data_IF_038017252457
#
_entry.id   IF_038017252457
#
_cell.length_a   1.000
_cell.length_b   1.000
_cell.length_c   1.000
_cell.angle_alpha   90.00
_cell.angle_beta   90.00
_cell.angle_gamma   90.00
#
_symmetry.space_group_name_H-M   'P 1'
#
loop_
_entity.id
_entity.type
_entity.pdbx_description
1 polymer ?
#
# COMPACT_ATOMS: atom_id res chain seq x y z
N UNK A 1 -124.09 22.44 -144.45
CA UNK A 1 -123.11 22.02 -144.28
C UNK A 1 -122.44 22.37 -143.02
N UNK A 2 -122.67 22.12 -142.39
CA UNK A 2 -122.36 22.03 -140.59
C UNK A 2 -120.60 22.23 -140.47
N UNK A 3 -120.33 23.31 -140.50
CA UNK A 3 -118.86 23.75 -140.30
C UNK A 3 -118.49 22.87 -138.64
N UNK A 4 -117.74 22.31 -138.31
CA UNK A 4 -117.09 21.90 -136.69
C UNK A 4 -117.09 23.12 -136.22
N UNK A 5 -117.59 23.38 -134.42
CA UNK A 5 -117.34 24.30 -133.82
C UNK A 5 -115.93 24.57 -133.35
N UNK A 6 -115.10 24.89 -133.78
CA UNK A 6 -113.84 25.32 -133.28
C UNK A 6 -113.55 26.29 -131.76
N UNK A 7 -112.59 26.19 -131.22
CA UNK A 7 -112.45 26.90 -129.90
C UNK A 7 -111.58 27.93 -130.20
N UNK A 8 -111.66 28.79 -129.96
CA UNK A 8 -111.11 30.45 -129.88
C UNK A 8 -109.52 29.98 -129.07
N UNK A 9 -109.17 29.91 -129.48
CA UNK A 9 -107.45 29.94 -128.94
C UNK A 9 -106.98 30.69 -129.93
N UNK A 10 -105.31 31.30 -128.90
CA UNK A 10 -104.80 31.93 -129.34
C UNK A 10 -103.78 31.86 -131.11
N UNK A 11 -103.52 30.92 -130.87
CA UNK A 11 -103.01 29.96 -132.80
C UNK A 11 -104.05 30.31 -133.46
N UNK A 12 -105.07 29.84 -133.17
CA UNK A 12 -106.41 29.90 -134.39
C UNK A 12 -107.08 31.59 -134.53
N UNK A 13 -107.24 32.34 -133.31
CA UNK A 13 -107.31 33.68 -133.85
C UNK A 13 -106.53 34.40 -134.93
N UNK A 14 -104.96 33.91 -134.35
CA UNK A 14 -104.25 34.47 -135.14
C UNK A 14 -104.02 34.42 -136.35
N UNK A 15 -104.13 33.22 -136.53
CA UNK A 15 -104.47 32.39 -138.23
C UNK A 15 -105.62 32.75 -138.97
N UNK A 16 -106.61 33.07 -137.98
CA UNK A 16 -107.65 33.81 -138.67
C UNK A 16 -107.33 35.44 -138.87
N UNK A 17 -106.94 35.92 -137.94
CA UNK A 17 -106.28 37.61 -138.36
C UNK A 17 -105.73 37.20 -139.99
N UNK A 18 -104.39 36.44 -139.77
CA UNK A 18 -103.70 36.44 -140.73
C UNK A 18 -104.32 36.26 -142.38
N UNK A 19 -105.42 35.45 -142.29
CA UNK A 19 -105.84 35.09 -143.42
C UNK A 19 -107.10 35.77 -143.52
N UNK A 20 -107.95 36.50 -142.93
CA UNK A 20 -109.07 37.90 -143.06
C UNK A 20 -108.06 38.94 -143.72
N UNK A 21 -106.63 39.83 -143.14
CA UNK A 21 -106.05 40.34 -143.47
C UNK A 21 -105.46 40.02 -145.14
N UNK A 22 -105.10 38.76 -144.98
CA UNK A 22 -104.30 38.49 -146.55
C UNK A 22 -105.88 38.77 -148.26
N UNK A 23 -107.13 38.45 -147.30
CA UNK A 23 -108.23 38.51 -148.34
C UNK A 23 -107.97 39.57 -148.60
N UNK A 24 -107.72 40.50 -147.93
CA UNK A 24 -107.85 42.03 -148.29
C UNK A 24 -109.14 43.01 -148.40
N UNK A 25 -110.21 42.09 -147.84
CA UNK A 25 -111.62 42.95 -147.00
C UNK A 25 -111.89 43.55 -146.15
N UNK A 26 -111.90 44.43 -145.72
CA UNK A 26 -112.90 45.42 -144.18
C UNK A 26 -113.28 44.31 -143.30
N UNK A 27 -112.44 43.68 -142.48
CA UNK A 27 -112.90 42.65 -141.51
C UNK A 27 -112.63 43.37 -139.88
N UNK A 28 -114.24 43.12 -139.29
CA UNK A 28 -114.18 43.24 -138.28
C UNK A 28 -113.99 42.50 -137.46
N UNK A 29 -113.74 42.53 -135.88
CA UNK A 29 -114.50 41.71 -135.02
C UNK A 29 -115.01 40.42 -134.45
N UNK A 30 -116.85 40.64 -135.64
CA UNK A 30 -117.40 39.44 -135.83
C UNK A 30 -116.84 38.83 -137.06
N UNK A 31 -115.88 38.84 -138.05
CA UNK A 31 -115.65 38.11 -139.29
C UNK A 31 -114.80 37.29 -138.27
N UNK A 32 -113.73 37.59 -137.78
CA UNK A 32 -113.00 37.10 -136.78
C UNK A 32 -114.05 36.20 -136.39
N UNK A 33 -114.55 36.11 -135.56
CA UNK A 33 -114.95 35.43 -134.36
C UNK A 33 -116.20 33.92 -135.59
N UNK A 34 -116.82 34.47 -136.45
CA UNK A 34 -117.27 33.70 -137.39
C UNK A 34 -116.10 32.76 -138.25
N UNK A 35 -115.06 33.07 -138.41
CA UNK A 35 -114.00 32.42 -139.17
C UNK A 35 -113.47 31.17 -138.33
N UNK A 36 -113.31 31.92 -136.53
CA UNK A 36 -113.19 30.98 -135.54
C UNK A 36 -114.33 30.32 -135.33
N UNK A 37 -115.55 29.82 -135.80
CA UNK A 37 -116.10 28.91 -135.60
C UNK A 37 -117.01 29.52 -134.02
N UNK A 38 -117.13 30.91 -133.25
CA UNK A 38 -117.29 30.83 -132.47
C UNK A 38 -116.38 31.60 -131.36
N UNK A 39 -116.88 31.86 -130.06
CA UNK A 39 -115.89 32.27 -129.32
C UNK A 39 -116.64 33.43 -128.19
N UNK A 40 -115.99 33.88 -126.73
CA UNK A 40 -116.55 35.35 -126.09
C UNK A 40 -115.65 36.13 -126.58
N UNK A 41 -115.98 37.77 -126.70
CA UNK A 41 -115.63 38.35 -126.95
C UNK A 41 -114.31 38.74 -125.65
N UNK A 42 -114.37 38.58 -124.67
CA UNK A 42 -113.68 38.44 -123.62
C UNK A 42 -111.94 37.60 -124.45
N UNK A 43 -112.31 36.40 -124.81
CA UNK A 43 -111.05 36.04 -125.44
C UNK A 43 -110.42 36.67 -126.96
N UNK A 44 -111.47 37.27 -127.66
CA UNK A 44 -110.89 37.27 -129.24
C UNK A 44 -110.82 38.43 -129.14
N UNK A 45 -111.03 39.72 -128.25
CA UNK A 45 -110.39 40.87 -128.25
C UNK A 45 -109.31 41.14 -128.31
N UNK A 46 -108.68 40.84 -126.82
CA UNK A 46 -107.23 40.95 -126.57
C UNK A 46 -106.40 39.88 -127.21
N UNK A 47 -106.70 38.95 -127.63
CA UNK A 47 -105.71 38.56 -129.19
C UNK A 47 -105.72 38.83 -130.41
N UNK A 48 -106.69 39.76 -130.85
CA UNK A 48 -106.62 40.78 -132.13
C UNK A 48 -105.99 41.37 -131.83
N UNK A 49 -106.11 42.15 -130.79
CA UNK A 49 -104.96 43.24 -130.10
C UNK A 49 -103.09 43.03 -130.00
N UNK A 50 -103.16 41.69 -129.28
CA UNK A 50 -102.15 41.04 -129.25
C UNK A 50 -101.35 40.89 -130.71
N UNK A 51 -102.45 40.88 -131.48
CA UNK A 51 -101.66 40.44 -132.90
C UNK A 51 -101.16 41.23 -133.63
N UNK A 52 -102.17 42.79 -133.33
CA UNK A 52 -101.87 44.45 -134.01
C UNK A 52 -101.06 44.65 -133.29
N UNK A 53 -100.25 44.27 -132.33
CA UNK A 53 -98.85 45.21 -131.66
C UNK A 53 -97.80 44.71 -131.90
N UNK A 54 -98.11 43.11 -132.54
CA UNK A 54 -96.76 42.37 -132.36
C UNK A 54 -96.39 42.30 -134.30
N UNK A 55 -97.34 43.16 -134.77
CA UNK A 55 -97.16 43.29 -136.68
C UNK A 55 -95.89 43.78 -136.75
N UNK A 56 -95.52 45.43 -136.07
CA UNK A 56 -94.53 46.18 -136.34
C UNK A 56 -93.28 45.27 -136.28
N UNK A 57 -93.23 44.55 -135.30
CA UNK A 57 -91.89 43.93 -134.62
C UNK A 57 -91.36 42.62 -135.68
N UNK A 58 -92.37 41.83 -136.06
CA UNK A 58 -92.06 40.93 -137.09
C UNK A 58 -91.47 41.45 -138.41
N UNK A 59 -91.69 42.90 -138.57
CA UNK A 59 -90.94 43.19 -139.80
C UNK A 59 -89.89 43.74 -139.69
N UNK A 60 -89.28 44.23 -138.79
CA UNK A 60 -87.71 44.49 -138.37
C UNK A 60 -86.56 43.61 -138.31
N UNK A 61 -87.14 42.19 -138.39
CA UNK A 61 -86.00 41.49 -137.78
C UNK A 61 -84.96 40.93 -138.84
N UNK A 62 -84.93 40.99 -139.88
CA UNK A 62 -84.30 40.42 -141.20
C UNK A 62 -82.66 41.16 -140.75
N UNK A 63 -82.07 42.53 -140.24
CA UNK A 63 -80.88 43.18 -140.52
C UNK A 63 -80.02 43.16 -139.96
N UNK A 64 -80.29 42.90 -138.70
CA UNK A 64 -78.90 43.02 -137.76
C UNK A 64 -77.73 41.80 -138.05
N UNK A 65 -76.27 42.67 -138.47
CA UNK A 65 -75.25 41.87 -139.15
C UNK A 65 -74.89 40.95 -138.15
N UNK A 66 -74.90 39.72 -138.74
CA UNK A 66 -74.18 38.32 -137.94
C UNK A 66 -73.10 38.51 -137.09
N UNK A 67 -72.06 38.93 -137.91
CA UNK A 67 -70.33 39.54 -137.56
C UNK A 67 -70.22 40.32 -136.03
N UNK A 68 -71.39 41.36 -136.12
CA UNK A 68 -71.35 42.05 -134.68
C UNK A 68 -71.29 41.04 -133.46
N UNK A 69 -72.67 40.64 -133.30
CA UNK A 69 -73.13 39.28 -132.82
C UNK A 69 -72.05 38.26 -132.24
N UNK A 70 -71.35 37.84 -133.54
CA UNK A 70 -70.11 36.81 -133.29
C UNK A 70 -69.19 37.64 -132.62
N UNK A 71 -68.72 38.90 -133.14
CA UNK A 71 -67.24 39.35 -132.34
C UNK A 71 -67.95 39.95 -130.71
N UNK A 72 -69.19 39.78 -130.22
CA UNK A 72 -69.82 40.40 -128.90
C UNK A 72 -69.76 39.47 -128.31
N UNK A 73 -70.19 37.60 -128.93
CA UNK A 73 -69.63 36.55 -128.21
C UNK A 73 -68.45 36.43 -128.17
N UNK A 74 -67.97 36.65 -129.07
CA UNK A 74 -65.96 35.64 -128.84
C UNK A 74 -65.65 37.29 -128.19
N UNK A 75 -65.80 38.24 -127.97
CA UNK A 75 -65.37 39.37 -126.94
C UNK A 75 -65.86 38.41 -125.38
N UNK A 76 -66.91 38.46 -125.37
CA UNK A 76 -67.38 37.54 -123.96
C UNK A 76 -66.75 36.74 -123.24
N UNK A 77 -66.53 35.91 -124.56
CA UNK A 77 -66.04 34.95 -124.06
C UNK A 77 -64.54 34.26 -123.66
N UNK A 78 -64.20 35.67 -124.36
CA UNK A 78 -62.59 35.70 -124.03
C UNK A 78 -62.47 36.19 -122.29
N UNK A 79 -63.44 37.75 -122.07
CA UNK A 79 -63.56 37.91 -120.62
C UNK A 79 -64.34 36.84 -119.75
N UNK A 80 -65.07 36.46 -120.11
CA UNK A 80 -65.19 35.12 -119.14
C UNK A 80 -64.09 34.12 -118.66
N UNK A 81 -63.64 33.38 -119.81
CA UNK A 81 -62.44 33.25 -120.08
C UNK A 81 -60.92 33.46 -119.17
N UNK A 82 -60.87 34.78 -119.04
CA UNK A 82 -59.87 35.73 -118.55
C UNK A 82 -60.79 35.79 -116.68
N UNK A 83 -61.87 36.35 -116.67
CA UNK A 83 -62.00 36.36 -115.00
C UNK A 83 -62.12 34.90 -114.45
N UNK A 84 -62.45 33.70 -115.46
CA UNK A 84 -62.49 32.12 -114.63
C UNK A 84 -60.99 32.02 -114.38
N UNK A 85 -60.39 32.48 -115.73
CA UNK A 85 -58.33 32.29 -115.19
C UNK A 85 -58.04 33.21 -113.80
N UNK A 86 -58.56 34.07 -113.71
CA UNK A 86 -58.08 35.14 -112.75
C UNK A 86 -59.02 34.52 -111.50
N UNK A 87 -60.21 34.36 -111.33
CA UNK A 87 -60.77 33.89 -109.88
C UNK A 87 -60.38 32.43 -109.50
N UNK A 88 -59.55 31.42 -110.65
CA UNK A 88 -59.05 30.28 -110.20
C UNK A 88 -57.68 30.32 -109.74
N UNK A 89 -56.70 31.48 -110.36
CA UNK A 89 -55.46 31.95 -109.75
C UNK A 89 -55.44 32.57 -108.24
N UNK A 90 -56.69 33.04 -108.41
CA UNK A 90 -56.82 33.84 -106.75
C UNK A 90 -57.20 32.91 -105.98
N UNK A 91 -58.05 32.12 -106.22
CA UNK A 91 -58.51 30.27 -105.24
C UNK A 91 -57.40 29.66 -104.65
N UNK A 92 -56.05 29.38 -106.02
CA UNK A 92 -55.52 28.45 -105.71
C UNK A 92 -54.28 29.39 -104.79
N UNK A 93 -53.40 30.79 -104.89
CA UNK A 93 -53.25 31.41 -104.68
C UNK A 93 -53.51 31.28 -103.17
N UNK A 94 -54.66 31.92 -102.86
CA UNK A 94 -55.54 31.67 -101.40
C UNK A 94 -55.61 30.33 -100.58
N UNK A 95 -55.34 29.57 -101.36
CA UNK A 95 -55.62 28.07 -100.83
C UNK A 95 -53.76 27.51 -100.74
N UNK A 96 -53.36 28.04 -101.38
CA UNK A 96 -51.55 27.96 -100.99
C UNK A 96 -51.25 28.49 -99.82
N UNK A 97 -51.78 30.34 -99.27
CA UNK A 97 -51.63 30.53 -97.70
C UNK A 97 -52.40 30.35 -96.86
N UNK A 98 -53.83 29.35 -97.40
CA UNK A 98 -53.95 29.05 -96.07
C UNK A 98 -53.23 27.52 -96.06
N UNK A 99 -53.09 26.46 -96.97
CA UNK A 99 -52.49 25.22 -96.60
C UNK A 99 -50.63 25.84 -95.84
N UNK A 100 -49.89 26.69 -96.21
CA UNK A 100 -49.16 27.56 -95.79
C UNK A 100 -49.16 27.55 -94.49
N UNK A 101 -50.05 28.72 -93.76
CA UNK A 101 -50.34 28.99 -92.74
C UNK A 101 -50.80 27.44 -92.00
N UNK A 102 -51.79 26.85 -92.40
CA UNK A 102 -51.91 25.88 -91.62
C UNK A 102 -50.96 24.59 -90.85
N UNK A 103 -49.86 24.60 -92.14
CA UNK A 103 -48.41 23.79 -91.64
C UNK A 103 -47.73 24.59 -90.89
N UNK A 104 -47.12 26.09 -90.43
CA UNK A 104 -46.57 26.60 -89.68
C UNK A 104 -47.46 26.45 -88.15
N UNK A 105 -48.82 26.57 -88.57
CA UNK A 105 -49.28 26.91 -87.25
C UNK A 105 -49.85 25.31 -86.79
N UNK A 106 -49.49 24.14 -87.48
CA UNK A 106 -49.26 22.47 -87.00
C UNK A 106 -47.71 22.70 -86.23
N UNK A 107 -47.31 22.75 -87.19
CA UNK A 107 -45.31 22.77 -86.69
C UNK A 107 -44.82 23.29 -85.28
N UNK A 108 -45.85 25.04 -85.25
CA UNK A 108 -45.84 25.27 -83.98
C UNK A 108 -46.60 25.15 -82.93
N UNK A 109 -47.55 24.27 -82.89
CA UNK A 109 -48.74 23.61 -81.99
C UNK A 109 -48.04 22.07 -81.83
N UNK A 110 -47.09 21.44 -82.48
CA UNK A 110 -46.45 19.92 -82.40
C UNK A 110 -45.19 20.50 -81.41
N UNK A 111 -44.59 21.81 -81.82
CA UNK A 111 -43.33 22.32 -80.78
C UNK A 111 -43.79 22.47 -79.55
N UNK A 112 -44.58 23.25 -79.36
CA UNK A 112 -44.91 23.83 -77.87
C UNK A 112 -45.88 22.67 -76.86
N UNK A 113 -46.20 21.74 -77.76
CA UNK A 113 -47.16 19.98 -76.88
C UNK A 113 -45.76 19.30 -76.63
N UNK A 114 -44.41 19.33 -77.75
CA UNK A 114 -43.37 19.04 -76.89
C UNK A 114 -42.88 19.25 -75.74
N UNK A 115 -42.67 20.71 -76.49
CA UNK A 115 -41.81 21.55 -74.72
C UNK A 115 -42.98 21.25 -73.36
N UNK A 116 -44.17 21.29 -73.63
CA UNK A 116 -44.85 21.30 -72.63
C UNK A 116 -44.45 20.14 -71.88
N UNK A 117 -44.25 18.74 -72.76
CA UNK A 117 -44.45 17.45 -71.88
C UNK A 117 -43.00 17.15 -71.39
N UNK A 118 -42.22 17.99 -71.93
CA UNK A 118 -40.73 18.30 -71.50
C UNK A 118 -40.82 18.63 -70.35
N UNK A 119 -41.10 20.10 -70.15
CA UNK A 119 -41.47 20.89 -69.10
C UNK A 119 -41.95 20.06 -67.87
N UNK A 120 -42.92 19.55 -67.96
CA UNK A 120 -44.10 18.73 -67.38
C UNK A 120 -43.37 17.71 -66.73
N UNK A 121 -42.52 16.52 -67.33
CA UNK A 121 -41.40 15.51 -66.94
C UNK A 121 -40.27 16.16 -66.23
N UNK A 122 -39.74 17.40 -66.23
CA UNK A 122 -38.87 18.31 -65.79
C UNK A 122 -39.49 18.37 -64.38
N UNK A 123 -40.74 18.99 -63.93
CA UNK A 123 -41.24 19.47 -62.63
C UNK A 123 -41.56 18.12 -61.74
N UNK A 124 -42.16 16.99 -62.31
CA UNK A 124 -42.62 15.57 -61.46
C UNK A 124 -40.78 15.67 -61.16
N UNK A 125 -40.04 15.61 -62.00
CA UNK A 125 -38.33 14.99 -61.13
C UNK A 125 -37.93 15.74 -59.97
N UNK A 126 -38.58 16.87 -60.51
CA UNK A 126 -37.92 17.91 -59.42
C UNK A 126 -38.74 18.15 -58.37
N UNK A 127 -40.17 17.84 -58.19
CA UNK A 127 -40.90 17.69 -57.17
C UNK A 127 -40.59 16.38 -56.56
N UNK A 128 -40.18 15.28 -57.05
CA UNK A 128 -39.51 13.98 -56.63
C UNK A 128 -38.72 14.45 -55.74
N UNK A 129 -37.31 14.97 -55.75
CA UNK A 129 -36.38 15.28 -55.83
C UNK A 129 -36.83 16.28 -54.68
N UNK A 130 -37.20 17.40 -54.41
CA UNK A 130 -37.74 18.08 -53.38
C UNK A 130 -38.51 17.33 -52.26
N UNK A 131 -39.57 16.26 -52.18
CA UNK A 131 -39.60 15.59 -51.58
C UNK A 131 -38.72 14.89 -50.66
N UNK A 132 -37.85 13.99 -52.00
CA UNK A 132 -36.31 13.44 -51.05
C UNK A 132 -35.75 14.35 -50.03
N UNK A 133 -35.30 15.50 -50.54
CA UNK A 133 -34.56 16.35 -49.49
C UNK A 133 -35.45 16.86 -48.56
N UNK A 134 -36.75 17.07 -48.34
CA UNK A 134 -37.43 17.53 -47.27
C UNK A 134 -37.63 16.14 -46.55
N UNK A 135 -37.75 14.74 -46.68
CA UNK A 135 -37.56 13.66 -45.98
C UNK A 135 -36.31 13.80 -45.50
N UNK A 136 -35.12 13.39 -46.11
CA UNK A 136 -33.99 13.64 -45.35
C UNK A 136 -33.58 14.71 -44.34
N UNK A 137 -34.14 15.88 -44.65
CA UNK A 137 -34.19 16.87 -43.98
C UNK A 137 -34.60 17.11 -42.46
N UNK A 138 -35.78 16.27 -42.42
CA UNK A 138 -36.75 15.82 -40.93
C UNK A 138 -36.17 14.73 -40.63
N UNK A 139 -35.64 13.70 -41.25
CA UNK A 139 -34.93 12.56 -40.64
C UNK A 139 -33.42 13.05 -39.76
N UNK A 140 -32.92 14.47 -40.76
CA UNK A 140 -31.42 14.78 -40.33
C UNK A 140 -31.82 15.42 -38.87
N UNK A 141 -32.97 15.95 -38.70
CA UNK A 141 -33.51 16.89 -37.35
C UNK A 141 -34.10 16.10 -36.38
N UNK A 142 -34.35 14.62 -36.57
CA UNK A 142 -35.02 13.63 -35.58
C UNK A 142 -33.78 13.03 -35.10
N UNK A 143 -32.51 12.87 -35.93
CA UNK A 143 -31.40 12.12 -35.65
C UNK A 143 -30.42 13.28 -34.58
N UNK A 144 -30.57 14.83 -35.00
CA UNK A 144 -30.29 15.69 -34.06
C UNK A 144 -30.67 15.74 -32.87
N UNK A 145 -31.67 16.07 -33.05
CA UNK A 145 -32.71 15.65 -31.58
C UNK A 145 -32.68 14.57 -30.35
N UNK A 146 -32.41 13.39 -31.35
CA UNK A 146 -32.13 12.82 -30.15
C UNK A 146 -30.68 12.53 -29.75
N UNK A 147 -29.78 12.88 -30.62
CA UNK A 147 -28.48 13.12 -30.20
C UNK A 147 -28.53 14.28 -28.86
N UNK A 148 -29.21 15.53 -29.13
CA UNK A 148 -29.12 16.03 -28.39
C UNK A 148 -30.08 16.24 -27.14
N UNK A 149 -30.79 15.45 -26.68
CA UNK A 149 -31.53 14.34 -25.44
C UNK A 149 -30.50 13.54 -24.85
N UNK A 150 -29.80 12.66 -25.61
CA UNK A 150 -28.93 11.95 -25.12
C UNK A 150 -27.39 12.79 -24.73
N UNK A 151 -27.04 13.50 -24.92
CA UNK A 151 -26.02 14.82 -24.58
C UNK A 151 -26.69 15.03 -23.67
N UNK A 152 -27.78 15.73 -23.14
CA UNK A 152 -28.01 16.14 -21.64
C UNK A 152 -28.56 15.18 -20.96
N UNK A 153 -28.58 13.98 -21.11
CA UNK A 153 -28.77 13.03 -20.30
C UNK A 153 -27.34 12.68 -19.92
N UNK A 154 -26.08 12.48 -20.53
CA UNK A 154 -25.03 12.06 -20.50
C UNK A 154 -24.12 13.36 -19.44
N UNK A 155 -24.28 14.74 -19.77
CA UNK A 155 -24.00 15.73 -19.05
C UNK A 155 -24.90 15.35 -17.50
N UNK A 156 -26.00 15.38 -17.62
CA UNK A 156 -26.73 15.04 -16.03
C UNK A 156 -25.94 13.99 -15.35
N UNK A 157 -25.85 12.58 -15.91
CA UNK A 157 -24.93 11.67 -15.29
C UNK A 157 -23.33 11.76 -15.00
N UNK A 158 -22.39 12.80 -15.76
CA UNK A 158 -21.83 13.29 -15.92
C UNK A 158 -21.31 14.08 -14.65
N UNK A 159 -22.52 15.21 -13.97
CA UNK A 159 -22.41 16.36 -12.96
C UNK A 159 -22.75 14.67 -11.71
N UNK A 160 -23.76 14.11 -11.97
CA UNK A 160 -23.94 13.05 -10.70
C UNK A 160 -22.58 12.66 -10.01
N UNK A 161 -21.92 12.03 -11.34
CA UNK A 161 -20.58 11.04 -11.19
C UNK A 161 -19.53 12.01 -10.11
N UNK A 162 -19.18 13.31 -10.82
CA UNK A 162 -18.19 14.48 -10.16
C UNK A 162 -18.55 14.48 -8.56
N UNK A 163 -20.41 14.98 -8.34
CA UNK A 163 -20.61 15.18 -7.11
C UNK A 163 -20.31 14.11 -6.21
N UNK A 164 -20.33 12.10 -6.99
CA UNK A 164 -20.19 11.42 -6.08
C UNK A 164 -18.69 11.10 -6.08
N UNK A 165 -17.79 11.39 -6.43
CA UNK A 165 -16.56 11.39 -6.75
C UNK A 165 -15.84 12.93 -5.57
N UNK A 166 -16.27 14.10 -5.35
CA UNK A 166 -16.43 14.56 -4.95
C UNK A 166 -16.62 14.39 -3.44
N UNK A 167 -17.95 13.59 -3.14
CA UNK A 167 -18.08 12.93 -1.95
C UNK A 167 -16.84 12.24 -1.39
N UNK A 168 -16.66 11.16 -1.80
CA UNK A 168 -15.40 10.26 -1.78
C UNK A 168 -14.34 10.96 -1.57
N UNK A 169 -13.87 11.36 -2.23
CA UNK A 169 -12.67 12.24 -1.97
C UNK A 169 -12.84 12.94 -0.77
N UNK A 170 -13.88 13.74 -0.38
CA UNK A 170 -13.73 14.88 1.37
C UNK A 170 -13.72 13.34 2.21
N UNK A 171 -14.13 12.22 1.77
CA UNK A 171 -14.36 11.23 2.85
C UNK A 171 -13.43 10.43 3.26
N UNK A 172 -12.62 10.31 2.11
CA UNK A 172 -11.27 9.63 2.60
C UNK A 172 -10.11 10.53 3.18
N UNK A 173 -10.04 11.96 2.65
CA UNK A 173 -9.39 13.00 2.96
C UNK A 173 -9.51 12.79 4.65
N UNK A 174 -11.19 13.39 4.81
CA UNK A 174 -11.72 13.05 6.50
C UNK A 174 -11.11 12.07 7.37
N UNK A 175 -11.00 10.57 6.79
CA UNK A 175 -10.65 9.04 7.40
C UNK A 175 -8.98 9.15 7.37
N UNK A 176 -8.06 9.36 6.59
CA UNK A 176 -6.89 9.96 6.02
C UNK A 176 -6.69 11.01 7.71
N UNK A 177 -7.38 12.18 7.53
CA UNK A 177 -6.35 12.65 8.64
C UNK A 177 -6.85 12.23 10.14
N UNK A 178 -8.31 11.71 10.19
CA UNK A 178 -8.28 10.80 11.44
C UNK A 178 -7.35 10.07 11.64
N UNK A 179 -7.02 9.05 10.96
CA UNK A 179 -5.90 7.96 11.08
C UNK A 179 -4.90 8.48 11.58
N UNK A 180 -4.33 9.81 10.65
CA UNK A 180 -2.82 10.53 11.38
C UNK A 180 -3.06 11.22 12.59
N UNK A 181 -4.32 11.55 13.05
CA UNK A 181 -4.21 11.78 14.56
C UNK A 181 -4.22 10.92 15.11
N UNK A 182 -5.04 10.27 15.11
CA UNK A 182 -4.55 8.55 16.07
C UNK A 182 -3.55 8.07 16.02
N UNK A 183 -2.81 7.89 15.04
CA UNK A 183 -1.32 7.70 15.00
C UNK A 183 -0.29 8.68 15.90
N UNK A 184 -0.59 9.85 15.78
CA UNK A 184 0.31 11.02 16.41
C UNK A 184 -0.24 10.70 18.01
N UNK A 185 -1.59 10.51 18.55
CA UNK A 185 -1.97 10.55 19.70
C UNK A 185 -1.31 8.87 20.41
N UNK A 186 -1.72 8.27 19.65
CA UNK A 186 -0.89 6.74 20.29
C UNK A 186 0.77 6.74 19.97
N UNK A 187 1.58 7.43 19.40
CA UNK A 187 2.58 7.55 19.19
C UNK A 187 3.09 8.64 20.67
N UNK A 188 2.45 9.57 20.96
CA UNK A 188 2.48 10.23 22.65
C UNK A 188 2.26 9.34 23.33
N UNK A 189 1.14 8.67 23.41
CA UNK A 189 0.58 7.72 24.76
C UNK A 189 1.91 6.77 24.99
N UNK A 190 2.48 6.45 23.72
CA UNK A 190 3.94 5.04 23.92
C UNK A 190 5.12 5.43 23.84
N UNK A 191 5.57 7.44 23.75
CA UNK A 191 6.19 7.89 24.53
C UNK A 191 6.32 8.22 25.87
N UNK A 192 4.84 8.59 26.54
CA UNK A 192 4.57 8.85 27.77
C UNK A 192 4.77 7.69 28.53
N UNK A 193 4.33 6.14 28.16
CA UNK A 193 4.44 5.38 28.64
C UNK A 193 5.83 4.68 28.84
N UNK A 194 6.63 4.57 27.77
CA UNK A 194 8.20 4.26 27.98
C UNK A 194 9.01 5.06 28.64
N UNK A 195 8.73 7.07 28.68
CA UNK A 195 9.11 7.44 29.60
C UNK A 195 8.68 6.81 31.62
N UNK A 196 7.42 7.09 31.91
CA UNK A 196 6.97 6.23 32.83
C UNK A 196 7.70 4.74 32.91
N UNK A 197 8.18 4.18 32.04
CA UNK A 197 8.61 2.56 32.65
C UNK A 197 9.97 2.96 33.25
N UNK A 198 10.56 3.68 32.05
CA UNK A 198 11.87 4.04 32.57
C UNK A 198 12.29 4.53 34.34
N UNK A 199 11.35 5.84 34.40
CA UNK A 199 11.61 6.15 35.48
C UNK A 199 10.84 5.18 36.83
N UNK A 200 9.72 4.53 36.44
CA UNK A 200 9.52 3.30 37.63
C UNK A 200 10.73 1.99 37.59
N UNK A 201 11.80 2.44 36.54
CA UNK A 201 12.84 1.34 36.95
C UNK A 201 13.87 2.12 37.24
N UNK A 202 14.18 3.55 36.85
CA UNK A 202 15.57 4.32 37.89
C UNK A 202 15.24 4.37 39.28
N UNK A 203 13.43 4.16 39.57
CA UNK A 203 13.47 4.09 40.70
C UNK A 203 13.31 3.29 41.88
N UNK A 204 13.24 1.85 41.34
CA UNK A 204 13.33 0.56 41.56
C UNK A 204 14.52 0.44 41.61
N UNK A 205 15.93 0.35 40.66
CA UNK A 205 16.63 0.52 40.80
C UNK A 205 17.62 1.28 41.92
N UNK A 206 17.36 2.36 42.11
CA UNK A 206 17.56 3.46 43.42
C UNK A 206 17.26 2.85 44.77
N UNK A 207 15.97 1.96 45.04
CA UNK A 207 15.81 1.53 45.75
C UNK A 207 16.66 0.30 46.28
N UNK A 208 16.69 -0.63 45.53
CA UNK A 208 17.92 -1.53 45.50
C UNK A 208 19.07 -1.54 46.08
N UNK A 209 19.76 -0.27 45.37
CA UNK A 209 20.65 0.18 45.84
C UNK A 209 20.93 0.82 47.15
N UNK A 210 19.47 1.00 47.72
CA UNK A 210 19.51 1.64 48.93
C UNK A 210 19.45 0.77 50.02
N UNK A 211 18.22 -0.28 49.94
CA UNK A 211 18.05 -1.69 50.42
C UNK A 211 19.79 -2.20 50.55
N UNK A 212 20.60 -2.69 49.44
CA UNK A 212 21.72 -2.98 49.58
C UNK A 212 22.91 -2.49 50.30
N UNK A 213 22.71 -1.25 50.86
CA UNK A 213 23.67 -0.13 51.26
C UNK A 213 23.70 -0.53 52.39
N UNK A 214 22.48 -0.48 52.99
CA UNK A 214 21.47 -0.91 54.22
C UNK A 214 22.01 -2.51 54.74
N UNK A 215 22.20 -3.23 54.00
CA UNK A 215 22.60 -4.65 54.67
C UNK A 215 23.75 -4.80 54.42
N UNK A 216 24.59 -4.16 53.98
CA UNK A 216 25.92 -4.36 53.61
C UNK A 216 26.51 -2.97 55.45
N UNK A 217 25.99 -1.99 55.57
CA UNK A 217 26.17 -1.53 56.66
C UNK A 217 25.61 -2.06 58.52
N UNK A 218 24.54 -3.30 58.36
CA UNK A 218 24.14 -4.04 59.25
C UNK A 218 25.15 -5.24 59.11
N UNK A 219 25.69 -5.78 58.26
CA UNK A 219 26.52 -6.70 57.85
C UNK A 219 27.92 -6.40 58.51
N UNK A 220 28.35 -4.92 58.27
CA UNK A 220 29.77 -4.43 58.69
C UNK A 220 29.51 -3.96 60.06
N UNK A 221 28.53 -3.55 60.77
CA UNK A 221 28.12 -3.61 62.06
C UNK A 221 28.29 -5.16 62.81
N UNK A 222 27.58 -6.07 61.71
CA UNK A 222 27.97 -7.00 62.64
C UNK A 222 29.17 -7.84 62.52
N UNK A 223 29.84 -7.03 61.62
CA UNK A 223 31.44 -8.19 62.34
C UNK A 223 32.43 -7.42 62.80
N UNK A 224 31.77 -6.18 63.23
CA UNK A 224 32.65 -4.88 64.23
C UNK A 224 32.35 -5.72 65.72
N UNK A 225 31.03 -5.88 65.65
CA UNK A 225 30.43 -6.51 67.24
C UNK A 225 31.36 -8.54 67.32
N UNK A 226 31.29 -8.90 66.34
CA UNK A 226 32.05 -9.99 66.37
C UNK A 226 33.46 -9.96 66.69
N UNK A 227 34.18 -9.34 65.93
CA UNK A 227 36.03 -8.35 66.00
C UNK A 227 35.99 -7.74 67.57
N UNK A 228 35.03 -7.64 68.07
CA UNK A 228 35.31 -7.03 69.93
C UNK A 228 35.16 -8.21 70.89
N UNK A 229 34.19 -9.29 70.10
CA UNK A 229 34.28 -10.04 71.19
C UNK A 229 35.32 -10.95 70.43
N UNK A 230 35.54 -11.20 69.57
CA UNK A 230 36.98 -11.80 69.42
C UNK A 230 38.04 -11.85 70.22
N UNK A 231 38.25 -10.20 70.12
CA UNK A 231 39.06 -9.40 70.71
C UNK A 231 38.95 -9.34 72.79
N UNK A 232 37.77 -9.48 73.06
CA UNK A 232 37.21 -9.49 74.45
C UNK A 232 38.04 -11.22 74.66
N UNK A 233 37.19 -12.02 74.52
CA UNK A 233 38.05 -13.37 74.34
C UNK A 233 39.51 -13.37 74.46
N UNK A 234 40.27 -12.86 73.30
CA UNK A 234 41.64 -13.19 73.15
C UNK A 234 42.46 -12.13 74.56
N UNK A 235 41.36 -11.55 74.89
CA UNK A 235 42.12 -10.39 76.13
C UNK A 235 42.22 -11.44 77.13
N UNK A 236 40.47 -12.31 77.46
CA UNK A 236 40.49 -12.94 78.75
C UNK A 236 41.23 -14.45 78.38
N UNK A 237 41.70 -14.60 77.64
CA UNK A 237 42.53 -16.41 77.46
C UNK A 237 44.17 -15.44 77.72
N UNK A 238 44.47 -14.30 77.23
CA UNK A 238 45.29 -13.66 77.66
C UNK A 238 45.72 -13.50 78.73
N UNK A 239 44.83 -12.79 79.95
CA UNK A 239 44.61 -12.91 81.09
C UNK A 239 44.60 -14.29 82.36
N UNK A 240 44.05 -15.29 81.93
CA UNK A 240 44.24 -16.43 82.11
C UNK A 240 45.72 -17.29 82.07
N UNK A 241 46.29 -16.90 80.61
CA UNK A 241 47.86 -17.56 80.68
C UNK A 241 48.68 -16.73 81.48
N UNK A 242 48.46 -15.45 81.30
CA UNK A 242 49.02 -14.45 82.22
C UNK A 242 49.18 -14.81 83.47
N UNK A 243 48.03 -15.38 84.11
CA UNK A 243 47.89 -15.79 85.56
C UNK A 243 48.04 -17.27 85.89
N UNK A 244 48.27 -17.97 85.40
CA UNK A 244 49.10 -19.52 85.06
C UNK A 244 50.55 -18.99 84.67
N UNK A 245 50.74 -18.26 84.08
CA UNK A 245 52.39 -17.63 84.32
C UNK A 245 53.00 -17.23 85.71
N UNK A 246 51.89 -16.75 86.15
CA UNK A 246 52.12 -16.07 87.58
C UNK A 246 52.41 -17.14 88.38
N UNK A 247 51.41 -17.84 88.50
CA UNK A 247 51.23 -19.08 89.24
C UNK A 247 52.62 -20.20 89.40
N UNK A 248 52.83 -20.57 87.98
CA UNK A 248 54.30 -21.35 87.26
C UNK A 248 55.34 -20.07 88.01
N UNK A 249 55.28 -19.08 87.97
CA UNK A 249 56.37 -18.50 88.63
C UNK A 249 56.47 -18.06 90.16
N UNK A 250 55.35 -18.20 90.90
CA UNK A 250 55.59 -18.08 92.39
C UNK A 250 55.90 -19.25 92.66
N UNK A 251 55.32 -20.98 92.10
CA UNK A 251 55.65 -22.00 92.08
C UNK A 251 57.31 -21.78 92.17
N UNK A 252 57.78 -21.84 91.13
CA UNK A 252 59.26 -21.93 90.76
C UNK A 252 59.88 -21.30 91.72
N UNK A 253 59.78 -20.25 92.16
CA UNK A 253 60.28 -19.02 93.30
C UNK A 253 60.65 -19.82 94.69
N UNK A 254 58.83 -20.25 95.04
CA UNK A 254 58.83 -21.17 96.46
C UNK A 254 59.62 -22.53 96.41
N UNK A 255 59.96 -22.95 95.06
CA UNK A 255 60.60 -24.51 95.19
C UNK A 255 61.85 -23.48 94.94
N UNK A 256 62.38 -22.37 94.41
CA UNK A 256 63.84 -22.20 94.62
C UNK A 256 63.90 -21.38 96.50
N UNK A 257 63.07 -21.02 96.78
CA UNK A 257 63.30 -20.76 98.42
C UNK A 257 63.41 -22.22 99.02
N UNK A 258 62.87 -23.18 98.50
CA UNK A 258 62.92 -24.56 99.56
C UNK A 258 64.48 -24.81 99.36
N UNK A 259 64.81 -24.78 98.01
CA UNK A 259 66.51 -25.19 97.34
C UNK A 259 67.19 -24.21 98.35
N UNK A 260 67.31 -22.71 98.28
CA UNK A 260 68.33 -22.29 99.19
C UNK A 260 67.75 -22.87 100.92
N UNK A 261 66.84 -23.03 101.31
CA UNK A 261 66.41 -23.72 102.62
C UNK A 261 67.32 -24.48 102.65
N UNK A 262 66.83 -25.73 102.07
CA UNK A 262 67.82 -27.21 101.74
C UNK A 262 69.29 -26.58 101.97
N UNK A 263 69.33 -26.50 101.04
CA UNK A 263 71.69 -25.31 100.65
C UNK A 263 71.53 -24.94 102.04
N UNK A 264 71.04 -24.12 102.73
CA UNK A 264 71.66 -23.58 104.13
C UNK A 264 71.80 -24.65 105.07
N UNK A 265 70.83 -25.63 104.86
CA UNK A 265 70.92 -26.77 106.33
C UNK A 265 71.74 -27.58 105.74
N UNK A 266 71.86 -28.29 104.44
CA UNK A 266 73.15 -28.89 104.15
C UNK A 266 74.72 -28.30 104.70
N UNK A 267 74.70 -26.70 104.14
CA UNK A 267 76.06 -26.10 104.65
C UNK A 267 76.26 -25.92 106.31
N UNK A 268 74.89 -25.52 106.86
CA UNK A 268 75.18 -25.88 108.34
C UNK A 268 75.36 -27.25 108.76
N UNK A 269 75.24 -28.56 108.61
CA UNK A 269 75.08 -29.74 108.53
C UNK A 269 76.62 -29.81 108.38
N UNK A 270 77.34 -29.30 107.24
CA UNK A 270 78.36 -29.54 106.88
C UNK A 270 79.40 -28.98 107.74
N UNK A 271 78.93 -27.64 107.96
CA UNK A 271 80.50 -27.32 109.39
C UNK A 271 80.01 -28.09 110.55
N UNK A 272 78.59 -28.24 110.74
CA UNK A 272 78.60 -29.38 111.99
C UNK A 272 79.24 -30.90 111.68
N UNK A 273 79.61 -31.21 110.63
CA UNK A 273 80.50 -32.63 110.37
C UNK A 273 81.72 -31.93 110.25
N UNK A 274 82.61 -31.15 110.08
CA UNK A 274 83.60 -30.37 109.64
C UNK A 274 84.32 -30.22 111.79
N UNK A 275 83.13 -29.43 112.26
CA UNK A 275 83.26 -29.43 113.80
C UNK A 275 83.22 -30.74 114.60
N UNK A 276 82.65 -31.60 114.21
CA UNK A 276 82.73 -33.05 114.76
C UNK A 276 84.30 -33.60 114.43
N UNK A 277 84.77 -33.23 112.96
CA UNK A 277 85.77 -33.98 112.85
C UNK A 277 87.01 -32.88 113.34
N UNK A 278 87.15 -31.92 113.55
CA UNK A 278 88.11 -31.34 114.27
C UNK A 278 88.26 -31.57 115.69
N UNK A 279 87.20 -32.11 115.98
CA UNK A 279 87.12 -32.73 117.73
C UNK A 279 87.02 -34.04 117.60
N UNK A 280 87.10 -35.14 116.75
CA UNK A 280 87.98 -36.19 116.57
C UNK A 280 89.14 -36.38 116.36
N UNK A 281 89.65 -35.21 115.39
CA UNK A 281 91.21 -35.05 115.13
C UNK A 281 91.75 -34.57 116.31
N UNK A 282 91.31 -33.48 117.54
CA UNK A 282 91.69 -33.04 118.55
C UNK A 282 91.62 -34.54 119.60
N UNK A 283 90.86 -35.22 119.68
CA UNK A 283 90.72 -36.23 120.57
C UNK A 283 91.70 -37.61 119.81
N UNK A 284 91.87 -37.63 118.60
CA UNK A 284 92.91 -38.85 118.19
C UNK A 284 94.22 -37.83 118.72
N UNK A 285 94.30 -36.73 118.23
CA UNK A 285 95.97 -35.98 118.65
C UNK A 285 96.17 -35.94 120.50
N UNK A 286 95.13 -36.01 121.22
CA UNK A 286 95.48 -36.05 122.89
C UNK A 286 95.38 -37.51 123.02
N UNK A 287 95.06 -38.43 122.16
CA UNK A 287 95.29 -39.94 122.59
C UNK A 287 96.65 -40.14 121.83
N UNK A 288 97.19 -40.28 121.00
CA UNK A 288 98.41 -40.03 120.65
C UNK A 288 99.38 -39.62 121.26
N UNK A 289 99.43 -38.03 122.06
CA UNK A 289 99.94 -37.77 123.18
C UNK A 289 100.23 -38.44 124.34
N UNK A 290 98.93 -38.76 124.44
CA UNK A 290 98.58 -40.01 125.98
C UNK A 290 99.79 -40.90 125.66
N UNK A 291 99.42 -41.59 124.65
CA UNK A 291 100.17 -43.00 123.82
C UNK A 291 101.30 -42.90 124.56
N UNK A 292 102.13 -41.42 123.33
CA UNK A 292 103.47 -41.78 123.85
C UNK A 292 104.11 -40.65 124.88
N UNK A 293 103.25 -40.57 125.99
CA UNK A 293 103.68 -40.40 127.28
C UNK A 293 103.52 -41.76 128.34
N UNK A 294 102.46 -42.08 128.09
CA UNK A 294 102.62 -44.05 127.97
C UNK A 294 104.08 -44.55 128.29
N UNK A 295 104.32 -44.25 126.70
CA UNK A 295 105.85 -45.22 125.91
C UNK A 295 106.46 -44.42 126.57
N UNK A 296 107.11 -43.47 126.71
CA UNK A 296 108.01 -42.69 127.49
C UNK A 296 108.31 -42.87 128.64
N UNK A 297 106.93 -43.18 129.70
CA UNK A 297 106.72 -43.75 130.79
C UNK A 297 107.58 -45.50 131.10
N UNK A 298 107.00 -46.34 129.96
CA UNK A 298 107.58 -47.26 129.85
C UNK A 298 108.83 -47.38 129.85
N UNK A 299 109.58 -46.58 128.98
CA UNK A 299 110.98 -46.78 128.37
C UNK A 299 111.71 -45.91 129.20
N UNK A 300 110.83 -45.43 130.60
CA UNK A 300 111.78 -44.54 131.82
C UNK A 300 112.09 -45.75 132.84
N UNK A 301 110.91 -46.34 132.85
CA UNK A 301 110.22 -47.82 133.44
C UNK A 301 111.57 -49.05 133.50
N UNK A 302 111.91 -48.84 132.01
CA UNK A 302 112.60 -49.67 131.58
C UNK A 302 114.42 -49.79 131.67
N UNK A 303 114.44 -48.29 131.44
CA UNK A 303 116.09 -47.99 131.93
C UNK A 303 115.97 -47.77 133.44
N UNK A 304 114.97 -47.62 134.23
CA UNK A 304 115.51 -47.86 135.76
C UNK A 304 115.39 -49.65 136.28
N UNK A 305 115.11 -49.83 135.18
CA UNK A 305 115.05 -51.68 135.56
C UNK A 305 116.02 -51.80 134.69
N UNK A 306 116.78 -51.39 133.79
CA UNK A 306 118.62 -51.24 133.07
C UNK A 306 119.53 -51.16 134.61
N UNK A 307 119.14 -50.18 134.89
CA UNK A 307 119.88 -49.26 135.69
C UNK A 307 120.02 -49.96 137.45
N UNK A 308 118.88 -50.55 137.62
CA UNK A 308 118.62 -51.43 138.77
C UNK A 308 119.21 -52.91 138.54
N UNK A 309 119.41 -53.42 137.40
CA UNK A 309 120.17 -54.78 137.04
C UNK A 309 121.75 -54.45 136.91
N UNK A 310 121.83 -52.84 136.24
CA UNK A 310 123.49 -52.93 135.95
C UNK A 310 124.18 -52.27 137.64
N UNK A 311 122.92 -51.69 138.82
CA UNK A 311 123.94 -51.87 139.90
C UNK A 311 123.90 -53.22 140.94
N UNK A 312 123.45 -53.91 140.59
CA UNK A 312 123.09 -55.13 141.34
C UNK A 312 124.79 -56.08 140.53
N UNK A 313 124.94 -55.62 139.44
CA UNK A 313 126.24 -57.23 138.49
C UNK A 313 127.14 -56.03 139.16
N UNK A 314 127.13 -54.56 139.47
CA UNK A 314 128.39 -53.90 139.86
C UNK A 314 128.67 -54.21 141.32
N UNK A 315 127.86 -54.50 142.10
CA UNK A 315 128.20 -54.70 143.40
C UNK A 315 128.19 -56.25 144.08
N UNK A 316 128.11 -56.77 143.42
CA UNK A 316 128.43 -58.34 143.61
C UNK A 316 127.90 -59.06 144.81
N UNK A 317 126.75 -58.43 145.03
CA UNK A 317 125.99 -58.79 146.39
C UNK A 317 125.30 -59.92 146.29
N UNK A 318 125.48 -60.81 145.32
CA UNK A 318 124.73 -62.29 145.71
C UNK A 318 125.81 -63.88 145.65
N UNK A 319 126.99 -63.27 145.42
CA UNK A 319 128.15 -64.44 145.46
C UNK A 319 129.42 -64.35 146.50
N UNK A 320 129.06 -63.52 147.27
CA UNK A 320 130.11 -63.23 148.66
C UNK A 320 129.45 -63.60 149.75
N UNK A 321 127.71 -63.69 149.93
CA UNK A 321 127.40 -63.95 151.01
C UNK A 321 126.88 -65.52 150.84
N UNK A 322 127.01 -65.77 149.94
CA UNK A 322 126.84 -67.33 149.76
C UNK A 322 128.14 -68.52 149.84
N UNK A 323 129.19 -67.52 149.62
CA UNK A 323 130.57 -68.66 149.88
C UNK A 323 130.80 -68.30 151.84
N UNK A 324 130.84 -67.19 152.60
CA UNK A 324 130.54 -67.36 153.60
C UNK A 324 129.72 -67.96 154.76
N UNK A 325 128.85 -68.43 154.24
CA UNK A 325 127.58 -69.29 155.09
C UNK A 325 128.15 -70.38 154.76
N UNK A 326 128.79 -71.20 153.80
CA UNK A 326 129.33 -72.84 153.56
C UNK A 326 130.57 -73.02 154.61
N UNK A 327 131.31 -71.84 154.57
CA UNK A 327 132.57 -71.99 155.37
C UNK A 327 132.14 -72.59 156.91
N UNK A 328 131.41 -71.69 157.08
CA UNK A 328 130.69 -71.41 158.63
C UNK A 328 130.37 -72.68 159.17
N UNK A 329 129.51 -73.61 157.75
CA UNK A 329 129.11 -74.78 158.19
C UNK A 329 129.79 -75.92 157.85
N UNK A 330 131.21 -75.95 157.08
CA UNK A 330 132.41 -76.50 157.73
C UNK A 330 133.07 -76.83 158.59
N UNK A 331 133.02 -75.51 158.89
CA UNK A 331 134.02 -75.42 160.05
C UNK A 331 133.22 -75.71 161.55
N UNK A 332 131.96 -76.16 161.79
CA UNK A 332 131.17 -76.49 162.72
C UNK A 332 131.23 -78.07 162.55
N UNK A 333 131.50 -79.13 161.62
CA UNK A 333 131.09 -80.03 161.57
C UNK A 333 133.05 -80.29 161.80
N UNK A 334 133.81 -80.47 161.80
CA UNK A 334 134.99 -80.83 162.56
C UNK A 334 135.17 -80.81 163.81
N UNK A 335 134.39 -80.04 164.37
CA UNK A 335 133.99 -79.85 166.25
C UNK A 335 133.28 -81.13 166.77
N UNK A 336 132.61 -81.90 165.82
CA UNK A 336 131.94 -83.19 165.96
C UNK A 336 132.04 -84.50 165.43
N UNK A 337 133.24 -84.47 164.48
CA UNK A 337 134.27 -85.94 164.31
C UNK A 337 135.20 -86.25 164.92
N UNK A 338 136.09 -85.52 166.63
CA UNK A 338 136.90 -86.06 166.42
C UNK A 338 136.99 -86.16 168.23
N UNK A 339 135.78 -86.34 168.77
CA UNK A 339 135.40 -86.87 170.22
C UNK A 339 134.76 -88.30 170.04
N UNK A 340 134.89 -88.81 168.93
CA UNK A 340 134.45 -90.45 169.02
C UNK A 340 135.65 -91.67 168.22
N UNK A 341 136.86 -91.55 168.43
CA UNK A 341 137.92 -92.59 168.79
C UNK A 341 138.82 -92.63 170.20
N UNK A 342 138.68 -93.08 170.93
CA UNK A 342 139.03 -94.43 170.91
C UNK A 342 140.73 -94.88 171.04
N UNK A 343 141.74 -94.51 172.36
CA UNK A 343 141.90 -95.92 172.79
C UNK A 343 142.58 -96.69 171.62
N UNK A 344 144.20 -96.20 171.91
CA UNK A 344 145.40 -96.65 170.84
C UNK A 344 146.31 -95.41 171.65
#
# INVERSE_FOLDING_TARGET
>A
MTMPKTIATASNVFAACDRLDAANERWNREDVRSEVGGGGWVVIDPLIQAWRALRPLKELAPSTPTELLQQVAASLEAHIAGFTQEAEGRLTESQKIFDATIAELSEKLVSLETELEEKTASLASSESENAALTEQLEQAKAELETSRTENARLVTENDGLIGQVSRMEKEHRTTIQAMQSEQRELLKQHAEERSRVVEEHAAAIAAQRKELAQEAEQAENRLMVLLDQERQEAKAVESKLLGNLDKVTQKVQSQRDTIVALETSVTELTRQNEKLDSELAARLEHNTALKASLEEQKAATASIEQEFTAYKQRHALGSELGALQDAVAGLQAQLTARNKKKKG
#
